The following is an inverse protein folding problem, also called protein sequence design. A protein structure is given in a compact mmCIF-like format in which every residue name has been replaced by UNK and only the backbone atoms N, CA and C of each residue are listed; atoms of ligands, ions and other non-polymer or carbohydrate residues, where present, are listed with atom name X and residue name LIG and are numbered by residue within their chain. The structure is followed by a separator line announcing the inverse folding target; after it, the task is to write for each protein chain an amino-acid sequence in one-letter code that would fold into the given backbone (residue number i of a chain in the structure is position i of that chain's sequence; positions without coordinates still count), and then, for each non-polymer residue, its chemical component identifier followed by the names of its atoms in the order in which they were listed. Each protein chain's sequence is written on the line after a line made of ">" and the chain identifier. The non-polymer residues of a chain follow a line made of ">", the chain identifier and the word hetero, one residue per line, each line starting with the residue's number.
data_IF_617335988313
#
_entry.id   IF_617335988313
#
_cell.length_a   1.000
_cell.length_b   1.000
_cell.length_c   1.000
_cell.angle_alpha   90.00
_cell.angle_beta   90.00
_cell.angle_gamma   90.00
#
_symmetry.space_group_name_H-M   'P 1'
#
loop_
_entity.id
_entity.type
_entity.pdbx_description
1 polymer ?
#
# COMPACT_ATOMS: atom_id res chain seq x y z
N UNK A 1 -13.58 20.99 -15.85
CA UNK A 1 -13.44 21.29 -14.76
C UNK A 1 -12.03 20.42 -13.73
N UNK A 2 -11.08 21.14 -14.09
CA UNK A 2 -9.92 20.52 -13.24
C UNK A 2 -10.40 20.65 -11.89
N UNK A 3 -10.29 19.07 -11.21
CA UNK A 3 -9.65 18.82 -10.15
C UNK A 3 -8.63 18.58 -9.45
N UNK A 4 -8.50 20.33 -9.68
CA UNK A 4 -7.37 20.76 -8.79
C UNK A 4 -7.21 20.45 -7.23
N UNK A 5 -6.70 19.41 -6.84
CA UNK A 5 -6.34 19.24 -5.32
C UNK A 5 -5.78 20.29 -5.00
N UNK A 6 -6.54 21.58 -4.73
CA UNK A 6 -5.70 22.72 -4.27
C UNK A 6 -4.98 23.00 -2.99
N UNK A 7 -3.78 22.10 -2.71
CA UNK A 7 -3.28 22.04 -1.58
C UNK A 7 -2.68 23.52 -1.12
N UNK A 8 -2.67 24.02 -1.34
CA UNK A 8 -2.76 25.78 -0.98
C UNK A 8 -3.33 26.19 -0.38
N UNK A 9 -4.95 25.64 -0.89
CA UNK A 9 -5.98 25.96 0.02
C UNK A 9 -6.58 24.95 1.50
N UNK A 10 -5.71 24.04 1.62
CA UNK A 10 -5.69 23.40 2.43
C UNK A 10 -4.53 23.63 3.82
N UNK A 11 -3.17 24.43 3.20
CA UNK A 11 -2.41 25.11 4.22
C UNK A 11 -3.35 26.02 4.93
N UNK A 12 -3.60 26.70 4.43
CA UNK A 12 -4.64 28.01 4.96
C UNK A 12 -5.50 27.28 6.16
N UNK A 13 -6.00 26.46 5.88
CA UNK A 13 -7.37 25.68 6.72
C UNK A 13 -6.83 25.02 8.14
N UNK A 14 -5.43 25.06 8.77
CA UNK A 14 -5.54 23.92 9.75
C UNK A 14 -5.52 24.88 11.02
N UNK A 15 -6.63 24.11 11.75
CA UNK A 15 -7.55 24.48 13.21
C UNK A 15 -6.38 24.48 13.89
N UNK A 16 -5.81 26.09 13.79
CA UNK A 16 -4.70 26.19 14.92
C UNK A 16 -5.25 26.27 16.40
N UNK A 17 -6.70 26.61 16.76
CA UNK A 17 -7.50 26.46 17.60
C UNK A 17 -8.41 25.61 17.77
N UNK A 18 -8.49 24.76 16.77
CA UNK A 18 -8.72 23.44 16.84
C UNK A 18 -8.16 22.12 18.20
N UNK A 19 -9.12 21.26 18.49
CA UNK A 19 -8.67 20.14 19.54
C UNK A 19 -7.44 19.12 18.49
N UNK A 20 -7.42 18.10 19.33
CA UNK A 20 -6.52 17.53 18.63
C UNK A 20 -6.85 16.24 17.38
N UNK A 21 -8.41 16.05 18.17
CA UNK A 21 -9.00 15.59 16.29
C UNK A 21 -9.29 15.96 15.57
N UNK A 22 -9.62 17.59 15.96
CA UNK A 22 -9.83 18.39 14.01
C UNK A 22 -8.40 18.49 13.53
N UNK A 23 -7.43 18.18 14.38
CA UNK A 23 -5.79 18.59 13.95
C UNK A 23 -5.99 17.05 12.94
N UNK A 24 -5.99 15.97 13.68
CA UNK A 24 -5.84 14.77 13.46
C UNK A 24 -6.66 14.77 11.91
N UNK A 25 -7.94 14.91 11.80
CA UNK A 25 -8.60 15.11 10.75
C UNK A 25 -8.16 16.20 9.61
N UNK A 26 -7.65 16.77 9.81
CA UNK A 26 -7.36 17.88 9.16
C UNK A 26 -5.53 17.36 8.04
N UNK A 27 -5.33 16.44 9.55
CA UNK A 27 -3.93 15.75 8.84
C UNK A 27 -4.15 14.88 7.46
N UNK A 28 -5.07 14.12 8.20
CA UNK A 28 -5.64 13.13 6.72
C UNK A 28 -5.95 13.70 5.17
N UNK A 29 -5.86 14.84 5.31
CA UNK A 29 -5.79 15.33 3.70
C UNK A 29 -4.31 15.23 2.88
N UNK A 30 -3.24 14.89 3.59
CA UNK A 30 -2.33 14.56 3.20
C UNK A 30 -2.43 12.89 3.71
N UNK A 31 -2.24 12.49 4.28
CA UNK A 31 -2.55 10.81 4.08
C UNK A 31 -3.40 10.26 2.93
N UNK A 32 -4.62 10.81 2.60
CA UNK A 32 -4.85 10.09 1.51
C UNK A 32 -4.35 10.47 -0.13
N UNK A 33 -3.18 11.10 -0.12
CA UNK A 33 -2.24 11.52 -1.06
C UNK A 33 -1.47 10.08 -1.40
N UNK A 34 -1.15 9.60 -0.25
CA UNK A 34 -0.35 8.37 -0.72
C UNK A 34 -0.86 7.31 -1.84
N UNK A 35 0.14 6.62 -2.12
CA UNK A 35 0.11 5.52 -3.71
C UNK A 35 -0.45 4.09 -3.40
N UNK A 36 -1.21 3.55 -4.14
CA UNK A 36 -1.36 2.42 -4.06
C UNK A 36 -2.09 1.54 -5.18
N UNK A 37 -1.28 0.18 -4.92
CA UNK A 37 -1.99 -0.66 -6.34
C UNK A 37 -3.14 -0.51 -6.86
N UNK A 38 -3.45 -0.36 -8.24
CA UNK A 38 -4.22 0.23 -9.06
C UNK A 38 -5.59 1.62 -8.51
N UNK A 39 -4.90 2.12 -7.49
CA UNK A 39 -5.39 3.04 -6.81
C UNK A 39 -6.26 2.89 -6.33
N UNK A 40 -6.45 2.38 -5.47
CA UNK A 40 -7.44 1.03 -4.74
C UNK A 40 -7.99 1.88 -2.93
N UNK A 41 -6.96 2.66 -2.69
CA UNK A 41 -6.68 3.69 -1.35
C UNK A 41 -7.23 2.99 -0.46
N UNK A 42 -6.96 1.82 -0.30
CA UNK A 42 -7.50 0.53 1.31
C UNK A 42 -6.95 0.67 2.27
N UNK A 43 -7.17 2.20 2.95
CA UNK A 43 -6.97 2.61 3.91
C UNK A 43 -8.57 3.03 4.75
N UNK A 44 -8.99 2.90 5.92
CA UNK A 44 -9.74 3.89 6.50
C UNK A 44 -9.10 4.33 7.79
N UNK A 45 -9.58 5.38 8.69
CA UNK A 45 -9.35 5.80 9.49
C UNK A 45 -9.80 6.34 10.80
N UNK A 46 -9.71 5.78 12.16
CA UNK A 46 -10.80 6.54 12.97
C UNK A 46 -10.20 7.37 13.95
N UNK A 47 -10.65 8.24 13.83
CA UNK A 47 -9.86 9.96 14.84
C UNK A 47 -11.32 10.02 16.14
N UNK A 48 -10.12 9.60 17.90
CA UNK A 48 -10.23 9.55 18.79
C UNK A 48 -9.56 10.45 19.30
N UNK A 49 -10.09 11.76 20.16
CA UNK A 49 -9.37 12.74 20.75
C UNK A 49 -7.77 13.14 20.00
N UNK A 50 -6.78 12.38 20.43
CA UNK A 50 -5.46 13.18 19.94
C UNK A 50 -4.77 11.70 19.25
N UNK A 51 -5.69 10.52 19.06
CA UNK A 51 -5.08 9.32 18.71
C UNK A 51 -6.21 9.03 17.31
N UNK A 52 -5.25 8.58 16.00
CA UNK A 52 -5.86 7.84 14.87
C UNK A 52 -5.15 6.31 14.20
N UNK A 53 -6.54 5.61 14.22
CA UNK A 53 -6.08 4.67 13.92
C UNK A 53 -6.55 4.34 12.81
N UNK A 54 -5.19 3.51 12.17
CA UNK A 54 -5.12 2.90 10.49
C UNK A 54 -5.40 1.92 10.93
N UNK A 55 -6.70 1.42 9.56
CA UNK A 55 -7.04 0.38 9.46
C UNK A 55 -7.13 -0.49 7.76
N UNK A 56 -6.79 -1.54 7.48
CA UNK A 56 -6.93 -1.89 6.12
C UNK A 56 -8.37 -2.22 6.34
N UNK A 57 -8.86 -2.03 4.63
CA UNK A 57 -9.67 -1.86 3.96
C UNK A 57 -10.28 -3.35 3.03
N UNK A 58 -10.73 -4.49 3.49
CA UNK A 58 -10.41 -5.59 2.70
C UNK A 58 -12.01 -5.53 1.58
N UNK A 59 -12.13 -4.47 1.21
CA UNK A 59 -13.08 -4.63 0.23
C UNK A 59 -12.70 -3.55 -0.69
N UNK A 60 -11.11 -3.02 -0.29
CA UNK A 60 -10.50 -2.65 -1.48
C UNK A 60 -8.99 -3.73 -2.22
N UNK A 61 -9.02 -5.09 -1.53
CA UNK A 61 -8.44 -6.27 -1.47
C UNK A 61 -8.56 -6.51 -2.86
N UNK A 62 -6.95 -6.68 -3.85
CA UNK A 62 -6.59 -7.43 -4.81
C UNK A 62 -6.32 -8.53 -4.84
N UNK A 63 -7.82 -9.76 -4.63
CA UNK A 63 -7.56 -11.30 -4.64
C UNK A 63 -6.84 -11.62 -5.79
N UNK A 64 -6.29 -11.06 -6.71
CA UNK A 64 -5.78 -11.88 -7.93
C UNK A 64 -4.46 -11.19 -7.98
N UNK A 65 -4.10 -9.87 -7.87
CA UNK A 65 -2.83 -8.64 -7.95
C UNK A 65 -2.07 -9.14 -6.64
N UNK A 66 -2.89 -9.24 -5.78
CA UNK A 66 -2.03 -9.12 -4.43
C UNK A 66 -3.11 -10.09 -3.44
N UNK A 67 -2.65 -11.28 -3.59
CA UNK A 67 -3.63 -12.76 -2.61
C UNK A 67 -3.35 -12.44 -1.16
N UNK A 68 -2.21 -11.82 -0.82
CA UNK A 68 -2.03 -12.05 0.87
C UNK A 68 -2.41 -10.83 1.16
N UNK A 69 -2.38 -9.41 1.01
CA UNK A 69 -2.93 -8.47 0.83
C UNK A 69 -1.57 -7.34 1.42
N UNK A 70 -0.19 -7.57 1.18
CA UNK A 70 0.85 -7.12 1.20
C UNK A 70 1.18 -5.83 0.79
N UNK A 71 0.98 -5.62 -0.52
CA UNK A 71 0.78 -4.37 -1.38
C UNK A 71 -0.55 -3.49 -0.56
N UNK A 72 -1.91 -4.09 -0.25
CA UNK A 72 -2.74 -3.36 0.57
C UNK A 72 -2.45 -3.02 1.83
N UNK A 73 -1.41 -3.81 2.73
CA UNK A 73 -0.64 -3.10 4.05
C UNK A 73 0.13 -2.07 4.09
N UNK A 74 0.88 -1.82 3.14
CA UNK A 74 2.21 -1.39 2.53
C UNK A 74 1.30 0.34 1.95
N UNK A 75 0.53 -0.02 1.22
CA UNK A 75 -0.22 1.35 0.72
C UNK A 75 -1.13 2.43 2.26
N UNK A 76 -1.54 1.49 3.43
CA UNK A 76 -1.53 2.05 4.24
C UNK A 76 -0.22 2.63 5.16
N UNK A 77 0.47 1.64 5.03
CA UNK A 77 1.56 2.47 5.26
C UNK A 77 2.42 3.73 5.07
N UNK A 78 2.15 4.15 3.68
CA UNK A 78 2.32 4.88 2.70
C UNK A 78 1.28 5.96 3.23
N UNK A 79 0.48 5.71 3.34
CA UNK A 79 -0.59 6.59 3.95
C UNK A 79 0.05 7.19 5.54
N UNK A 80 -0.15 6.15 6.26
CA UNK A 80 0.89 6.59 7.70
C UNK A 80 2.14 7.60 7.63
N UNK A 81 3.00 7.27 6.86
CA UNK A 81 4.22 7.93 6.21
C UNK A 81 3.27 9.94 6.51
N UNK A 82 2.79 9.96 5.12
CA UNK A 82 2.30 10.62 4.67
C UNK A 82 1.83 11.62 5.59
N UNK A 83 1.09 11.27 7.12
CA UNK A 83 0.14 11.62 7.80
C UNK A 83 1.14 12.13 9.16
N UNK A 84 2.43 11.46 9.09
CA UNK A 84 3.62 11.90 10.30
C UNK A 84 4.28 13.05 9.80
N UNK A 85 4.68 13.03 8.50
CA UNK A 85 5.21 14.56 7.77
C UNK A 85 4.37 15.22 8.15
N UNK A 86 3.12 15.54 7.77
CA UNK A 86 2.01 16.53 7.56
C UNK A 86 2.09 17.02 9.33
N UNK A 87 2.10 16.01 10.34
CA UNK A 87 2.07 16.62 11.32
C UNK A 87 3.72 16.74 11.91
N UNK A 88 4.87 16.83 11.44
CA UNK A 88 5.78 17.09 12.19
C UNK A 88 5.67 18.83 11.23
N UNK A 89 5.11 18.61 9.82
CA UNK A 89 4.93 20.27 9.60
C UNK A 89 4.57 21.41 10.23
N UNK A 90 3.12 20.57 10.59
CA UNK A 90 2.69 21.68 12.04
C UNK A 90 3.11 21.93 13.18
N UNK A 91 3.77 20.78 13.18
CA UNK A 91 4.81 21.57 14.58
C UNK A 91 4.35 20.25 15.83
N UNK A 92 3.69 18.94 15.35
CA UNK A 92 3.61 17.82 16.25
C UNK A 92 5.04 16.60 15.89
N UNK A 93 4.79 16.39 17.22
CA UNK A 93 5.60 14.52 17.00
C UNK A 93 4.57 13.55 16.61
N UNK A 94 4.59 12.53 16.17
CA UNK A 94 3.53 11.57 16.97
C UNK A 94 4.52 10.30 17.33
N UNK A 95 4.10 9.61 18.43
CA UNK A 95 4.06 8.45 18.67
C UNK A 95 2.95 7.25 17.98
N UNK A 96 4.19 6.10 17.75
CA UNK A 96 3.24 4.91 16.94
C UNK A 96 3.17 3.56 17.91
N UNK A 97 2.66 3.13 17.57
CA UNK A 97 1.84 1.58 17.80
C UNK A 97 1.29 0.94 16.56
N UNK A 98 2.53 -0.06 16.35
CA UNK A 98 2.41 -0.99 15.09
C UNK A 98 1.69 -1.87 15.47
N UNK A 99 0.90 -2.33 14.70
CA UNK A 99 -0.32 -3.86 14.70
C UNK A 99 -0.46 -3.91 16.60
N UNK A 100 -1.56 -3.06 16.92
CA UNK A 100 -1.84 -3.16 18.39
C UNK A 100 -3.38 -3.76 18.97
N UNK A 101 -3.27 -5.23 19.41
CA UNK A 101 -4.02 -5.98 19.67
C UNK A 101 -4.39 -7.27 18.47
N UNK A 102 -5.18 -7.84 18.79
CA UNK A 102 -5.94 -8.79 18.10
C UNK A 102 -6.12 -8.70 16.55
N UNK A 103 -5.63 -9.38 15.65
CA UNK A 103 -5.47 -9.06 14.16
C UNK A 103 -6.80 -9.11 13.52
N UNK A 104 -8.29 -9.30 14.50
CA UNK A 104 -9.43 -9.55 13.72
C UNK A 104 -10.28 -8.45 13.36
N UNK A 105 -9.83 -7.48 13.43
CA UNK A 105 -10.54 -5.92 13.47
C UNK A 105 -9.60 -5.15 11.95
N UNK A 106 -8.88 -5.35 11.48
CA UNK A 106 -7.79 -5.35 10.40
C UNK A 106 -7.00 -3.67 10.88
N UNK A 107 -7.02 -3.62 12.39
CA UNK A 107 -6.39 -2.44 12.50
C UNK A 107 -4.85 -2.82 12.69
N UNK A 108 -4.07 -1.88 11.58
CA UNK A 108 -2.56 -1.68 11.59
C UNK A 108 -1.72 -1.26 12.04
N UNK A 109 -1.74 0.23 12.44
CA UNK A 109 -1.49 1.32 13.29
C UNK A 109 -2.45 2.06 14.49
N UNK A 110 -1.71 2.55 15.58
CA UNK A 110 -2.38 3.99 16.10
C UNK A 110 -1.23 4.88 15.57
N UNK A 111 -1.34 5.93 15.40
CA UNK A 111 -0.42 7.45 15.71
C UNK A 111 -0.85 8.27 16.57
N UNK A 112 -0.65 8.74 17.60
CA UNK A 112 -0.62 9.65 18.91
C UNK A 112 -0.09 11.19 18.67
N UNK A 113 -1.16 12.25 18.48
CA UNK A 113 -0.24 13.79 18.37
C UNK A 113 0.30 13.65 19.52
N UNK A 114 1.61 13.79 19.89
CA UNK A 114 2.37 14.10 20.99
C UNK A 114 2.33 15.54 20.93
N UNK A 115 3.51 15.93 21.56
CA UNK A 115 4.11 17.33 22.06
C UNK A 115 4.50 17.97 20.94
N UNK A 116 4.88 19.42 21.01
CA UNK A 116 4.82 20.83 19.99
C UNK A 116 6.61 20.21 19.50
N UNK A 117 7.02 20.14 18.05
CA UNK A 117 8.37 19.69 18.11
C UNK A 117 8.33 20.75 17.01
N UNK A 118 9.86 21.30 16.46
CA UNK A 118 10.11 21.47 15.50
C UNK A 118 10.14 21.03 14.31
N UNK A 119 10.06 20.70 12.90
CA UNK A 119 10.27 19.79 11.78
C UNK A 119 11.51 20.18 11.87
N UNK A 120 12.11 19.28 11.18
CA UNK A 120 13.55 18.85 10.55
C UNK A 120 13.95 19.92 9.19
N UNK A 121 14.51 20.32 8.55
CA UNK A 121 14.57 20.30 6.75
C UNK A 121 14.69 19.54 6.10
N UNK A 122 14.79 18.46 6.55
CA UNK A 122 14.77 17.47 5.52
C UNK A 122 12.98 16.05 5.75
N UNK A 123 12.45 16.81 6.70
CA UNK A 123 10.73 16.36 6.81
C UNK A 123 10.11 17.06 6.03
N UNK A 124 10.24 17.96 6.09
CA UNK A 124 9.89 19.49 5.57
C UNK A 124 9.92 19.58 3.83
N UNK A 125 11.09 19.72 3.53
CA UNK A 125 11.50 19.01 1.91
C UNK A 125 10.34 17.47 1.71
N UNK A 126 10.08 16.31 2.48
CA UNK A 126 9.15 15.68 1.84
C UNK A 126 7.67 16.14 2.15
N UNK A 127 7.65 16.72 3.00
CA UNK A 127 5.85 17.08 2.98
C UNK A 127 6.03 18.21 1.85
N UNK A 128 6.78 18.99 1.46
CA UNK A 128 6.28 19.52 0.34
C UNK A 128 6.47 18.86 -1.08
N UNK A 129 6.63 18.07 -0.98
CA UNK A 129 6.68 16.58 -2.25
C UNK A 129 5.54 15.85 -2.00
N UNK A 130 4.55 15.77 -1.03
CA UNK A 130 3.71 14.93 -1.19
C UNK A 130 2.88 15.40 -2.38
N UNK A 131 2.08 16.45 -2.71
CA UNK A 131 1.27 17.39 -3.34
C UNK A 131 1.56 16.87 -4.92
N UNK A 132 3.00 17.09 -4.68
CA UNK A 132 3.31 16.98 -6.37
C UNK A 132 3.99 15.53 -6.78
N UNK A 133 3.70 14.42 -5.92
CA UNK A 133 4.59 12.87 -6.14
C UNK A 133 3.24 12.38 -7.51
N UNK A 134 3.70 11.55 -7.71
CA UNK A 134 2.76 11.11 -9.05
C UNK A 134 3.84 9.52 -9.68
N UNK A 135 2.44 8.48 -9.75
CA UNK A 135 3.48 7.89 -10.60
C UNK A 135 3.38 7.71 -11.67
N UNK A 136 5.12 7.92 -12.56
CA UNK A 136 5.00 7.61 -13.93
C UNK A 136 4.74 6.66 -14.74
N UNK A 137 4.13 6.29 -15.42
CA UNK A 137 4.20 5.05 -16.33
C UNK A 137 4.53 5.75 -17.64
N UNK A 138 4.67 6.34 -18.15
CA UNK A 138 5.18 7.13 -19.01
C UNK A 138 6.82 6.83 -19.17
N UNK A 139 7.28 6.72 -20.81
CA UNK A 139 9.11 6.50 -20.76
C UNK A 139 9.74 7.99 -19.76
N UNK A 140 11.07 6.78 -19.32
CA UNK A 140 12.05 7.82 -18.77
C UNK A 140 12.82 8.23 -19.83
N UNK A 141 13.65 9.48 -19.37
CA UNK A 141 14.52 10.39 -20.41
C UNK A 141 16.17 9.15 -20.13
N UNK A 142 16.41 8.92 -19.55
CA UNK A 142 17.77 8.19 -19.53
C UNK A 142 18.96 8.75 -19.10
N UNK A 143 18.61 10.05 -18.65
CA UNK A 143 19.58 11.07 -18.02
C UNK A 143 19.92 10.49 -16.49
N UNK A 144 21.17 10.30 -15.76
CA UNK A 144 21.16 9.89 -14.79
C UNK A 144 20.87 10.84 -13.46
N UNK A 145 20.72 10.25 -12.40
CA UNK A 145 19.77 10.53 -10.83
C UNK A 145 21.15 11.42 -10.97
N UNK A 146 20.73 12.80 -9.87
CA UNK A 146 21.69 13.29 -9.48
C UNK A 146 22.93 12.72 -8.56
N UNK A 147 23.80 12.91 -8.39
CA UNK A 147 25.20 12.67 -7.33
C UNK A 147 24.38 12.64 -6.63
N UNK A 148 25.04 11.45 -5.48
CA UNK A 148 24.07 11.06 -4.07
C UNK A 148 22.89 11.01 -3.57
N UNK A 149 21.83 11.06 -4.67
CA UNK A 149 20.47 10.88 -4.24
C UNK A 149 20.52 9.34 -4.17
N UNK A 150 20.60 8.72 -4.62
CA UNK A 150 20.69 6.85 -4.42
C UNK A 150 20.91 6.34 -2.67
N UNK A 151 22.15 7.31 -2.38
CA UNK A 151 22.46 7.34 -1.43
C UNK A 151 21.96 7.87 -0.13
N UNK A 152 21.06 9.51 -0.77
CA UNK A 152 20.24 9.45 0.26
C UNK A 152 18.48 8.84 0.21
N UNK A 153 18.36 7.96 -0.46
CA UNK A 153 17.04 7.19 -0.91
C UNK A 153 17.10 6.06 0.00
N UNK A 154 18.75 5.36 0.24
CA UNK A 154 19.34 4.31 1.09
C UNK A 154 19.14 4.48 2.32
N UNK A 155 19.13 5.90 2.71
CA UNK A 155 19.27 6.63 3.95
C UNK A 155 17.78 6.61 4.20
N UNK A 156 16.91 7.17 3.50
CA UNK A 156 15.62 7.27 3.64
C UNK A 156 14.57 5.69 3.98
N UNK A 157 15.19 4.85 3.44
CA UNK A 157 14.81 3.64 3.55
C UNK A 157 15.09 2.91 5.10
N UNK A 158 16.62 3.03 5.39
CA UNK A 158 17.16 2.80 6.36
C UNK A 158 16.09 3.30 7.67
N UNK A 159 15.65 4.41 8.02
CA UNK A 159 14.62 4.82 8.71
C UNK A 159 13.57 4.54 9.20
N UNK A 160 12.87 3.92 8.21
CA UNK A 160 12.03 2.46 8.14
C UNK A 160 12.25 1.40 8.69
N UNK A 161 13.58 0.74 9.13
CA UNK A 161 14.03 -0.52 9.15
C UNK A 161 14.04 -1.44 8.05
N UNK A 162 14.11 -0.87 6.58
CA UNK A 162 14.25 -1.46 5.35
C UNK A 162 15.38 -0.98 4.43
N UNK A 163 15.94 -1.65 3.45
CA UNK A 163 17.13 -1.38 2.74
C UNK A 163 16.47 -0.99 1.46
N UNK A 164 17.16 -0.41 0.95
CA UNK A 164 17.47 -0.17 -0.52
C UNK A 164 18.61 -0.63 -1.00
N UNK A 165 18.43 -1.12 -2.09
CA UNK A 165 19.72 -1.52 -3.55
C UNK A 165 19.19 -1.05 -4.71
N UNK A 166 20.35 -0.50 -5.53
CA UNK A 166 20.44 -0.56 -6.81
C UNK A 166 20.64 -1.93 -7.43
N UNK A 167 20.05 -2.18 -8.71
CA UNK A 167 20.12 -3.44 -9.27
C UNK A 167 21.36 -2.92 -10.19
N UNK A 168 22.66 -4.09 -10.38
CA UNK A 168 23.77 -3.44 -10.90
C UNK A 168 23.51 -3.90 -12.58
N UNK A 169 24.40 -3.41 -12.97
CA UNK A 169 24.42 -2.83 -14.24
C UNK A 169 24.68 -4.59 -15.00
N UNK A 170 25.52 -5.57 -14.07
CA UNK A 170 25.93 -7.25 -14.77
C UNK A 170 24.45 -8.32 -14.53
N UNK A 171 23.75 -7.53 -13.35
CA UNK A 171 22.14 -7.98 -13.06
C UNK A 171 21.01 -7.78 -13.75
N UNK A 172 21.39 -6.93 -14.37
CA UNK A 172 19.98 -6.15 -14.76
C UNK A 172 19.16 -6.71 -16.30
N UNK A 173 19.81 -7.35 -17.08
CA UNK A 173 19.33 -8.11 -17.97
C UNK A 173 18.52 -9.48 -17.18
N UNK A 174 19.07 -10.46 -16.23
CA UNK A 174 18.67 -11.14 -15.47
C UNK A 174 16.70 -10.93 -14.66
N UNK A 175 17.60 -9.63 -14.15
CA UNK A 175 15.93 -9.07 -13.31
C UNK A 175 14.82 -8.40 -14.30
N UNK A 176 15.24 -7.55 -15.76
CA UNK A 176 14.24 -7.48 -16.94
C UNK A 176 13.62 -9.07 -17.43
N UNK A 177 14.44 -10.00 -17.42
CA UNK A 177 13.60 -11.45 -17.77
C UNK A 177 13.14 -11.68 -16.73
N UNK A 178 13.38 -11.80 -15.48
CA UNK A 178 12.30 -11.98 -14.23
C UNK A 178 10.44 -10.55 -14.29
N UNK A 179 10.77 -9.77 -14.44
CA UNK A 179 9.75 -8.50 -15.07
C UNK A 179 8.85 -9.28 -15.71
N UNK A 180 9.34 -9.32 -16.82
CA UNK A 180 8.70 -10.07 -18.34
C UNK A 180 7.85 -11.45 -18.11
N UNK A 181 8.56 -12.18 -16.91
CA UNK A 181 7.70 -13.77 -16.49
C UNK A 181 7.12 -13.42 -15.75
N UNK A 182 6.86 -12.41 -15.03
CA UNK A 182 5.99 -11.98 -13.73
C UNK A 182 4.76 -11.21 -14.59
N UNK A 183 5.10 -10.84 -15.97
CA UNK A 183 4.20 -9.55 -16.80
C UNK A 183 3.18 -11.23 -16.84
N UNK A 184 4.30 -12.30 -18.07
CA UNK A 184 3.28 -13.34 -18.34
C UNK A 184 2.94 -13.80 -17.75
N UNK A 185 2.83 -14.27 -16.06
CA UNK A 185 2.29 -14.81 -15.42
C UNK A 185 0.62 -14.61 -14.69
N UNK A 186 0.93 -13.20 -14.73
CA UNK A 186 -0.27 -12.53 -14.21
C UNK A 186 -1.49 -12.12 -15.75
N UNK A 187 -0.70 -11.83 -16.34
CA UNK A 187 -1.98 -11.70 -17.49
C UNK A 187 -2.33 -12.77 -18.39
N UNK A 188 -1.83 -14.11 -18.01
CA UNK A 188 -2.22 -15.12 -18.35
C UNK A 188 -3.15 -15.51 -17.75
N UNK A 189 -3.44 -15.02 -15.94
CA UNK A 189 -4.82 -15.50 -15.57
C UNK A 189 -6.32 -14.06 -15.92
N UNK A 190 -7.22 -15.25 -16.27
CA UNK A 190 -8.30 -14.56 -16.62
C UNK A 190 -9.02 -14.03 -15.07
N UNK A 191 -8.51 -14.09 -13.76
CA UNK A 191 -9.20 -13.47 -12.62
C UNK A 191 -8.67 -12.18 -12.85
N UNK A 192 -7.37 -11.84 -13.10
CA UNK A 192 -6.06 -10.57 -13.00
C UNK A 192 -6.93 -9.92 -13.82
N UNK A 193 -6.76 -10.13 -15.04
CA UNK A 193 -7.08 -9.10 -16.22
C UNK A 193 -8.64 -8.57 -15.83
N UNK A 194 -9.53 -9.05 -15.38
CA UNK A 194 -11.21 -8.85 -14.10
C UNK A 194 -10.96 -7.86 -13.79
N UNK A 195 -9.78 -8.41 -12.63
CA UNK A 195 -9.19 -7.64 -11.73
C UNK A 195 -9.02 -6.06 -12.23
N UNK A 196 -8.16 -5.94 -12.89
CA UNK A 196 -7.23 -4.49 -14.13
C UNK A 196 -8.34 -3.89 -14.28
N UNK A 197 -9.34 -4.73 -15.00
CA UNK A 197 -10.27 -3.75 -15.84
C UNK A 197 -11.40 -3.15 -14.89
N UNK A 198 -11.74 -4.25 -13.81
CA UNK A 198 -12.61 -3.43 -12.55
C UNK A 198 -11.99 -2.22 -12.35
N UNK A 199 -10.39 -2.12 -11.57
CA UNK A 199 -9.85 -0.72 -11.24
C UNK A 199 -9.48 0.12 -12.11
N UNK A 200 -9.75 -0.11 -13.84
CA UNK A 200 -9.71 0.84 -14.86
C UNK A 200 -10.25 1.83 -14.99
N UNK A 201 -10.38 3.26 -15.70
CA UNK A 201 -11.39 4.09 -15.38
C UNK A 201 -11.22 4.79 -16.76
N UNK A 202 -12.22 5.43 -17.59
CA UNK A 202 -11.92 6.15 -18.61
C UNK A 202 -11.58 7.36 -17.98
N UNK A 203 -11.11 8.55 -18.86
CA UNK A 203 -10.95 9.73 -18.62
C UNK A 203 -11.51 10.63 -18.28
N UNK A 204 -12.75 10.47 -18.47
CA UNK A 204 -13.96 11.38 -18.01
C UNK A 204 -14.55 10.82 -16.89
N UNK A 205 -13.90 9.82 -16.05
CA UNK A 205 -14.72 9.53 -14.69
C UNK A 205 -14.60 10.12 -13.56
N UNK A 206 -16.17 10.22 -13.12
CA UNK A 206 -16.08 11.07 -11.55
C UNK A 206 -15.78 10.00 -10.57
N UNK A 207 -15.32 8.67 -10.50
CA UNK A 207 -15.27 8.06 -9.72
C UNK A 207 -13.85 8.68 -9.06
N UNK A 208 -13.43 8.61 -7.82
CA UNK A 208 -12.25 8.77 -6.72
C UNK A 208 -11.18 7.86 -6.60
N UNK A 209 -11.09 6.60 -7.33
CA UNK A 209 -10.47 5.53 -7.27
C UNK A 209 -9.83 5.02 -8.61
N UNK A 210 -9.20 4.09 -8.74
CA UNK A 210 -8.84 3.41 -9.64
C UNK A 210 -8.41 4.15 -10.49
N UNK A 211 -7.56 3.74 -11.93
CA UNK A 211 -6.34 4.37 -12.78
C UNK A 211 -7.74 4.50 -13.92
N UNK A 212 -7.38 5.77 -14.25
CA UNK A 212 -7.47 6.62 -15.46
C UNK A 212 -6.62 6.40 -16.91
N UNK A 213 -7.30 6.04 -17.77
CA UNK A 213 -6.32 5.84 -18.92
C UNK A 213 -5.56 6.99 -19.04
N UNK A 214 -5.72 8.20 -19.35
CA UNK A 214 -4.31 9.08 -19.02
C UNK A 214 -3.54 8.84 -18.20
N UNK A 215 -3.25 7.86 -17.63
CA UNK A 215 -2.08 7.37 -16.22
C UNK A 215 -1.32 6.92 -17.31
N UNK A 216 -1.91 5.90 -18.60
CA UNK A 216 -1.03 5.10 -19.40
C UNK A 216 -1.01 5.89 -20.77
N UNK A 217 -1.42 7.21 -20.93
CA UNK A 217 -1.32 7.83 -22.19
C UNK A 217 -2.28 7.65 -23.28
N UNK A 218 -3.49 6.68 -22.64
CA UNK A 218 -4.76 6.55 -23.26
C UNK A 218 -5.68 7.74 -23.91
N UNK A 219 -5.87 7.99 -25.30
CA UNK A 219 -7.12 8.90 -25.78
C UNK A 219 -8.00 8.56 -24.97
N UNK A 220 -9.45 9.67 -24.73
CA UNK A 220 -10.87 9.11 -24.38
C UNK A 220 -11.14 8.23 -25.20
N UNK A 221 -11.08 7.89 -26.39
CA UNK A 221 -11.70 6.90 -27.00
C UNK A 221 -11.42 5.62 -26.87
N UNK A 222 -9.87 5.35 -26.57
CA UNK A 222 -9.00 4.19 -25.88
C UNK A 222 -9.51 3.51 -24.27
N UNK A 223 -9.51 5.11 -23.64
CA UNK A 223 -9.96 4.56 -21.97
C UNK A 223 -11.10 3.89 -22.28
N UNK A 224 -12.75 3.84 -22.67
CA UNK A 224 -13.79 3.86 -22.77
C UNK A 224 -13.20 2.21 -23.23
N UNK A 225 -12.57 2.02 -24.14
CA UNK A 225 -12.64 0.32 -24.82
C UNK A 225 -12.00 -0.80 -23.76
N UNK A 226 -10.29 0.10 -23.15
CA UNK A 226 -9.86 -0.49 -22.83
C UNK A 226 -10.00 -2.07 -21.09
N UNK A 227 -10.96 -0.89 -20.54
CA UNK A 227 -11.56 -2.29 -19.72
C UNK A 227 -12.29 -3.98 -20.33
N UNK A 228 -12.99 -3.12 -21.65
CA UNK A 228 -13.64 -4.30 -22.05
C UNK A 228 -11.98 -5.50 -22.60
N UNK A 229 -11.58 -4.68 -23.31
CA UNK A 229 -10.40 -5.51 -24.04
C UNK A 229 -9.81 -6.21 -23.45
N UNK A 230 -9.40 -5.96 -22.02
CA UNK A 230 -8.83 -5.95 -20.94
C UNK A 230 -9.27 -7.60 -20.66
N UNK A 231 -10.36 -7.60 -20.67
CA UNK A 231 -11.20 -9.43 -19.93
C UNK A 231 -11.35 -10.27 -20.96
N UNK A 232 -11.05 -10.14 -22.16
CA UNK A 232 -10.83 -11.16 -23.48
C UNK A 232 -9.24 -10.76 -24.11
N UNK A 233 -8.86 -10.49 -24.16
CA UNK A 233 -7.74 -10.66 -24.62
C UNK A 233 -6.29 -10.38 -23.58
N UNK A 234 -5.27 -11.23 -23.26
CA UNK A 234 -4.14 -11.69 -22.99
C UNK A 234 -3.47 -10.26 -23.49
N UNK A 235 -2.57 -9.29 -22.99
CA UNK A 235 -1.78 -8.69 -23.30
C UNK A 235 -0.53 -8.73 -22.85
N UNK A 236 -0.69 -10.26 -22.09
CA UNK A 236 0.90 -10.26 -21.38
C UNK A 236 2.39 -9.99 -22.23
N UNK A 237 2.08 -10.93 -23.53
CA UNK A 237 3.56 -10.66 -23.62
C UNK A 237 3.85 -9.12 -24.12
N UNK A 238 3.17 -8.36 -25.18
CA UNK A 238 2.83 -7.12 -25.05
C UNK A 238 3.46 -6.14 -23.92
N UNK A 239 3.18 -6.63 -22.67
CA UNK A 239 3.36 -5.93 -21.60
C UNK A 239 4.30 -6.23 -20.92
N UNK A 240 4.95 -7.45 -20.94
CA UNK A 240 6.30 -8.32 -20.60
C UNK A 240 7.38 -7.65 -21.60
N UNK A 241 7.75 -7.77 -23.08
CA UNK A 241 7.98 -6.82 -24.01
C UNK A 241 8.58 -5.55 -23.18
N UNK A 242 7.46 -4.71 -23.28
CA UNK A 242 7.91 -3.38 -22.71
C UNK A 242 8.03 -3.17 -21.28
N UNK A 243 8.28 -3.97 -20.57
CA UNK A 243 8.55 -3.42 -19.16
C UNK A 243 9.59 -3.85 -18.84
N UNK A 244 10.42 -5.13 -19.46
CA UNK A 244 11.65 -5.54 -19.76
C UNK A 244 12.55 -4.50 -20.52
N UNK A 245 12.12 -3.99 -21.77
CA UNK A 245 12.59 -2.98 -22.08
C UNK A 245 13.03 -1.65 -20.82
N UNK A 246 11.57 -1.21 -20.81
CA UNK A 246 12.25 -0.05 -19.38
C UNK A 246 12.80 -0.37 -18.34
N UNK A 247 12.89 -1.54 -17.93
CA UNK A 247 13.88 -2.32 -16.77
C UNK A 247 14.89 -2.09 -17.41
N UNK A 248 15.47 -2.29 -18.51
CA UNK A 248 16.84 -2.14 -19.47
C UNK A 248 17.21 -1.13 -19.25
N UNK A 249 16.40 -0.09 -19.76
CA UNK A 249 16.59 1.36 -20.01
C UNK A 249 16.67 2.49 -18.93
N UNK A 250 16.55 1.89 -18.04
CA UNK A 250 16.26 2.96 -16.55
C UNK A 250 17.42 2.86 -16.16
N UNK A 251 17.99 3.63 -16.09
CA UNK A 251 18.93 4.20 -15.03
C UNK A 251 19.09 3.41 -13.72
N UNK A 252 18.25 4.04 -13.02
CA UNK A 252 17.89 3.77 -11.21
C UNK A 252 16.98 2.69 -11.00
N UNK A 253 17.43 1.69 -11.34
CA UNK A 253 16.23 0.41 -10.66
C UNK A 253 16.48 0.17 -9.38
N UNK A 254 15.83 -0.36 -8.59
CA UNK A 254 16.02 -0.04 -7.48
C UNK A 254 14.92 -1.69 -6.62
N UNK A 255 15.57 -1.87 -5.77
CA UNK A 255 14.62 -3.27 -4.99
C UNK A 255 14.86 -2.79 -3.31
N UNK A 256 13.73 -2.28 -2.79
CA UNK A 256 13.48 -2.16 -1.38
C UNK A 256 12.96 -3.49 -0.93
N UNK A 257 13.69 -3.58 0.27
CA UNK A 257 13.70 -4.92 1.11
C UNK A 257 13.76 -4.74 2.22
N UNK A 258 12.81 -6.53 3.46
CA UNK A 258 13.08 -6.19 4.70
C UNK A 258 13.57 -7.81 5.13
N UNK A 259 13.78 -7.06 6.55
CA UNK A 259 14.07 -8.73 6.73
C UNK A 259 13.84 -10.04 7.05
N UNK A 260 12.05 -9.49 7.20
CA UNK A 260 11.39 -10.46 7.37
C UNK A 260 9.72 -10.31 6.12
N UNK A 261 9.07 -11.25 5.99
CA UNK A 261 7.62 -11.14 5.11
C UNK A 261 6.51 -11.25 6.25
N UNK A 262 6.39 -10.04 6.83
CA UNK A 262 5.19 -9.89 7.50
C UNK A 262 4.60 -8.76 8.04
N UNK A 263 3.33 -8.66 8.46
CA UNK A 263 2.57 -7.37 8.19
C UNK A 263 3.00 -5.94 8.85
N UNK A 264 4.08 -6.95 9.77
CA UNK A 264 4.96 -5.40 10.69
C UNK A 264 5.66 -4.62 9.56
N UNK A 265 6.18 -5.48 8.58
CA UNK A 265 7.41 -5.27 7.85
C UNK A 265 6.77 -4.41 6.21
N UNK A 266 5.54 -4.95 5.90
CA UNK A 266 5.12 -4.38 5.05
C UNK A 266 4.27 -3.08 5.48
N UNK A 267 4.25 -3.09 6.68
CA UNK A 267 3.68 -1.95 6.73
C UNK A 267 5.09 -0.71 6.64
N UNK A 268 5.74 -0.77 7.41
CA UNK A 268 7.52 -0.45 7.68
C UNK A 268 7.43 -0.27 5.93
N UNK A 269 8.05 -1.37 5.30
CA UNK A 269 8.15 -1.10 3.70
C UNK A 269 6.93 -0.17 3.43
N UNK A 270 5.68 0.21 3.13
CA UNK A 270 4.76 1.26 2.89
C UNK A 270 5.34 2.37 3.49
N UNK A 271 6.21 2.77 4.78
CA UNK A 271 6.62 3.83 4.65
C UNK A 271 8.03 4.57 4.39
N UNK A 272 8.42 3.38 4.16
CA UNK A 272 9.87 3.50 3.44
C UNK A 272 9.93 4.06 2.25
N UNK A 273 8.92 3.15 1.32
CA UNK A 273 8.56 3.49 0.19
C UNK A 273 8.22 5.06 -0.38
N UNK A 274 7.17 5.33 0.53
CA UNK A 274 6.62 6.77 0.66
C UNK A 274 7.53 8.05 1.02
N UNK A 275 9.23 7.51 1.53
CA UNK A 275 10.14 8.31 1.81
C UNK A 275 10.80 8.20 0.69
N UNK A 276 10.94 7.35 -0.07
CA UNK A 276 12.24 6.87 -1.14
C UNK A 276 11.00 7.95 -2.37
N UNK A 277 9.79 7.51 -2.64
CA UNK A 277 9.12 8.59 -3.72
C UNK A 277 8.76 10.06 -3.86
N UNK A 278 8.91 10.23 -2.27
CA UNK A 278 9.06 11.64 -2.16
C UNK A 278 10.31 12.54 -2.20
N UNK A 279 11.55 11.85 -1.66
CA UNK A 279 12.84 11.79 -1.54
C UNK A 279 13.12 12.41 -3.46
N UNK A 280 12.64 11.45 -3.96
CA UNK A 280 13.12 11.54 -5.52
C UNK A 280 11.90 12.49 -5.87
N UNK A 281 10.53 12.75 -5.71
CA UNK A 281 9.68 13.66 -6.39
C UNK A 281 10.83 15.00 -5.95
N UNK A 282 11.31 15.15 -4.89
CA UNK A 282 11.81 16.61 -4.15
C UNK A 282 12.84 17.02 -5.16
N UNK A 283 13.67 15.81 -5.09
CA UNK A 283 15.19 16.00 -6.64
C UNK A 283 14.45 15.71 -7.92
N UNK A 284 13.37 16.20 -8.19
CA UNK A 284 12.76 16.54 -9.68
C UNK A 284 12.42 15.14 -10.55
N UNK A 285 12.37 13.85 -10.13
CA UNK A 285 12.53 12.36 -10.76
C UNK A 285 11.17 12.21 -10.27
N UNK A 286 10.34 11.47 -11.27
CA UNK A 286 9.32 10.70 -11.40
C UNK A 286 9.53 9.10 -10.95
N UNK A 287 9.06 8.63 -10.63
CA UNK A 287 8.78 6.93 -10.36
C UNK A 287 7.94 5.90 -10.51
N UNK A 288 7.83 4.80 -10.88
CA UNK A 288 6.93 4.25 -11.22
C UNK A 288 7.20 2.58 -10.49
N UNK A 289 6.88 1.65 -10.75
CA UNK A 289 7.02 0.34 -10.12
C UNK A 289 6.47 -0.73 -10.91
N UNK A 290 7.55 -2.11 -10.59
CA UNK A 290 7.73 -3.66 -11.47
C UNK A 290 6.57 -4.56 -10.69
N UNK A 291 5.60 -3.87 -10.04
CA UNK A 291 4.66 -4.90 -9.30
C UNK A 291 4.32 -6.49 -9.57
N UNK A 292 4.87 -6.99 -10.30
CA UNK A 292 4.85 -8.28 -11.32
C UNK A 292 6.25 -8.89 -10.87
N UNK A 293 7.16 -8.70 -10.67
CA UNK A 293 8.41 -8.90 -9.96
C UNK A 293 8.16 -9.35 -8.99
N UNK A 294 7.51 -9.07 -7.72
CA UNK A 294 7.48 -8.96 -6.33
C UNK A 294 6.00 -9.32 -5.95
N UNK A 295 5.21 -9.24 -7.15
CA UNK A 295 3.78 -9.54 -6.72
C UNK A 295 3.44 -11.64 -7.02
N UNK A 296 4.32 -11.67 -7.45
CA UNK A 296 4.35 -13.32 -8.32
C UNK A 296 5.12 -14.06 -7.02
N UNK A 297 5.29 -14.79 -6.18
CA UNK A 297 5.66 -15.38 -5.46
C UNK A 297 7.32 -16.07 -5.81
N UNK A 298 6.89 -17.14 -6.95
CA UNK A 298 7.96 -17.38 -7.49
C UNK A 298 8.98 -16.79 -8.03
N UNK A 299 8.61 -15.16 -8.68
CA UNK A 299 9.19 -14.81 -9.44
C UNK A 299 9.91 -13.65 -8.63
N UNK A 300 9.40 -13.37 -7.02
CA UNK A 300 10.11 -13.09 -5.86
C UNK A 300 11.30 -13.76 -5.54
N UNK A 301 11.22 -14.74 -5.62
CA UNK A 301 12.42 -15.88 -4.69
C UNK A 301 13.23 -15.92 -5.45
N UNK A 302 13.15 -15.70 -6.73
CA UNK A 302 13.67 -16.09 -7.77
C UNK A 302 14.90 -14.18 -8.20
N UNK A 303 13.93 -13.15 -8.26
CA UNK A 303 14.72 -11.89 -8.38
C UNK A 303 15.72 -11.85 -6.90
N UNK A 304 15.13 -12.67 -5.59
CA UNK A 304 15.99 -12.46 -4.16
C UNK A 304 17.70 -13.15 -4.63
N UNK A 305 17.27 -13.93 -5.27
CA UNK A 305 18.74 -14.72 -5.80
C UNK A 305 19.41 -14.31 -6.92
N UNK A 306 18.80 -13.36 -7.90
CA UNK A 306 19.45 -13.11 -8.54
C UNK A 306 19.98 -11.75 -8.49
N UNK A 307 19.65 -10.84 -7.23
CA UNK A 307 20.50 -9.68 -6.95
C UNK A 307 21.24 -9.76 -5.72
N UNK A 308 21.11 -11.52 -5.25
CA UNK A 308 22.06 -11.58 -3.95
C UNK A 308 21.61 -11.10 -3.00
N UNK A 309 20.33 -11.13 -2.64
CA UNK A 309 19.49 -10.27 -1.15
C UNK A 309 19.23 -11.07 -0.50
N UNK A 310 19.60 -10.62 0.78
CA UNK A 310 19.10 -11.90 2.06
C UNK A 310 18.00 -11.90 2.95
N UNK A 311 17.21 -10.57 2.71
CA UNK A 311 16.13 -10.21 3.22
C UNK A 311 14.98 -10.30 1.94
N UNK A 312 13.74 -9.63 2.16
CA UNK A 312 12.83 -9.89 1.72
C UNK A 312 12.51 -9.22 0.53
N UNK A 313 12.50 -9.18 -0.79
CA UNK A 313 12.08 -8.24 -1.61
C UNK A 313 10.41 -7.73 -1.50
N UNK A 314 10.48 -6.26 -1.43
CA UNK A 314 9.26 -5.86 -1.03
C UNK A 314 8.41 -5.20 -2.27
N UNK A 315 9.58 -4.20 -2.89
CA UNK A 315 9.16 -2.99 -4.20
C UNK A 315 10.20 -3.02 -5.32
N UNK A 316 9.71 -3.23 -6.19
CA UNK A 316 10.62 -2.54 -7.31
C UNK A 316 10.10 -1.32 -8.22
N UNK A 317 11.36 -0.45 -7.89
CA UNK A 317 11.12 0.72 -8.26
C UNK A 317 12.11 1.02 -9.65
N UNK A 318 11.11 1.61 -10.38
CA UNK A 318 12.54 2.45 -10.74
C UNK A 318 12.13 4.41 -11.11
N UNK A 319 13.29 4.94 -11.58
CA UNK A 319 13.24 6.24 -10.88
C UNK A 319 14.08 6.81 -12.27
N UNK A 320 13.42 8.10 -12.83
CA UNK A 320 14.23 9.04 -13.43
C UNK A 320 13.85 10.02 -13.96
N UNK A 321 13.63 10.87 -14.93
CA UNK A 321 13.45 11.83 -15.38
C UNK A 321 12.22 11.67 -16.71
N UNK A 322 11.19 12.08 -16.11
CA UNK A 322 10.08 11.95 -17.30
C UNK A 322 9.05 13.26 -17.61
N UNK A 323 8.36 13.17 -18.46
CA UNK A 323 7.14 14.17 -18.64
C UNK A 323 6.35 14.32 -17.84
N UNK A 324 5.57 15.10 -17.41
CA UNK A 324 4.81 15.96 -16.15
C UNK A 324 3.81 14.79 -16.59
N UNK A 325 3.07 13.99 -15.63
CA UNK A 325 2.08 13.23 -15.48
C UNK A 325 0.94 13.89 -14.65
N UNK A 326 -0.75 14.06 -15.45
CA UNK A 326 -2.00 14.24 -14.54
C UNK A 326 -2.03 13.87 -13.26
N UNK A 327 -2.65 14.16 -11.56
CA UNK A 327 -2.50 13.22 -10.89
C UNK A 327 -3.62 12.46 -11.08
N UNK A 328 -3.81 11.33 -10.36
CA UNK A 328 -4.97 10.50 -10.29
C UNK A 328 -5.60 10.89 -8.98
N UNK A 329 -6.97 10.90 -9.08
CA UNK A 329 -8.37 11.34 -7.97
C UNK A 329 -8.15 10.51 -6.65
N UNK A 330 -8.32 11.12 -5.86
CA UNK A 330 -8.04 10.60 -4.42
C UNK A 330 -9.60 10.47 -3.82
N UNK A 331 -10.02 9.71 -2.58
CA UNK A 331 -11.26 9.56 -2.09
C UNK A 331 -10.64 10.68 -1.18
N UNK A 332 -11.97 11.41 -0.88
CA UNK A 332 -12.22 12.29 -0.35
C UNK A 332 -11.98 12.14 1.46
N UNK A 333 -11.42 12.77 2.67
CA UNK A 333 -11.53 12.22 3.97
C UNK A 333 -13.00 11.75 4.64
N UNK A 334 -13.41 12.29 4.20
CA UNK A 334 -15.26 11.88 4.82
C UNK A 334 -15.28 10.41 4.81
N UNK A 335 -14.98 10.06 2.92
CA UNK A 335 -15.53 8.44 2.78
C UNK A 335 -14.22 7.77 3.36
N UNK A 336 -12.64 8.07 4.11
CA UNK A 336 -12.11 7.06 4.57
C UNK A 336 -12.19 7.00 6.17
N UNK A 337 -12.93 8.35 6.61
CA UNK A 337 -13.20 7.85 7.90
C UNK A 337 -14.15 6.60 8.33
N UNK A 338 -13.71 6.32 9.59
CA UNK A 338 -14.87 5.19 10.33
C UNK A 338 -15.86 6.14 10.98
N UNK A 339 -16.99 5.92 11.13
CA UNK A 339 -17.81 6.28 11.98
C UNK A 339 -17.80 5.52 13.26
N UNK A 340 -17.68 6.05 13.92
CA UNK A 340 -17.46 5.72 15.36
C UNK A 340 -19.17 5.10 15.87
N UNK A 341 -19.51 3.42 15.41
CA UNK A 341 -20.57 2.89 16.39
C UNK A 341 -20.03 2.87 17.66
N UNK A 342 -21.29 3.63 18.37
CA UNK A 342 -20.86 3.18 19.39
C UNK A 342 -20.74 1.83 19.65
N UNK A 343 -20.29 1.40 20.50
CA UNK A 343 -20.29 -0.23 20.73
C UNK A 343 -22.01 -0.10 21.76
N UNK A 344 -22.99 -0.42 21.36
CA UNK A 344 -24.14 -0.79 22.20
C UNK A 344 -23.58 -1.36 23.50
N UNK A 345 -24.01 -1.14 24.58
CA UNK A 345 -23.78 -1.79 25.68
C UNK A 345 -24.07 -3.34 25.51
N UNK A 346 -25.12 -3.63 25.01
CA UNK A 346 -26.01 -4.83 24.84
C UNK A 346 -25.22 -5.81 23.83
N UNK A 347 -24.22 -6.14 23.30
CA UNK A 347 -23.07 -6.85 22.39
C UNK A 347 -22.67 -7.64 23.78
N UNK A 348 -22.36 -6.98 25.32
CA UNK A 348 -21.53 -7.69 25.93
C UNK A 348 -22.56 -8.91 26.76
N UNK A 349 -24.04 -8.93 26.69
CA UNK A 349 -24.73 -9.98 27.82
C UNK A 349 -24.97 -10.95 26.95
N UNK A 350 -24.59 -10.94 25.33
CA UNK A 350 -25.32 -12.56 25.12
C UNK A 350 -23.96 -13.47 24.77
N UNK A 351 -22.28 -13.82 25.27
CA UNK A 351 -21.90 -14.03 24.73
C UNK A 351 -21.69 -15.01 27.15
N UNK A 352 -22.63 -15.66 27.48
CA UNK A 352 -22.17 -16.65 28.64
C UNK A 352 -23.40 -16.74 28.81
N UNK A 353 -23.64 -18.05 27.82
CA UNK A 353 -25.48 -18.95 28.71
C UNK A 353 -24.22 -20.33 28.68
N UNK A 354 -24.05 -20.62 30.09
CA UNK A 354 -23.91 -22.13 30.26
C UNK A 354 -24.71 -22.98 29.78
N UNK A 355 -24.59 -24.14 28.80
CA UNK A 355 -25.53 -24.58 28.48
C UNK A 355 -25.44 -25.39 29.67
N UNK A 356 -27.33 -25.88 29.59
CA UNK A 356 -28.04 -26.88 30.68
C UNK A 356 -27.50 -28.54 30.42
N UNK A 357 -26.96 -28.54 31.19
CA UNK A 357 -26.64 -30.44 31.43
C UNK A 357 -27.92 -30.96 31.34
N UNK A 358 -27.94 -31.66 30.34
CA UNK A 358 -29.41 -32.49 30.43
C UNK A 358 -29.15 -33.66 31.30
N UNK A 359 -29.28 -33.98 32.44
CA UNK A 359 -29.24 -35.09 33.19
C UNK A 359 -29.91 -36.66 32.07
N UNK A 360 -29.02 -37.28 31.84
CA UNK A 360 -29.22 -39.07 31.30
C UNK A 360 -29.91 -39.16 32.11
N UNK A 361 -31.05 -40.12 32.43
CA UNK A 361 -31.13 -40.80 33.62
C UNK A 361 -30.44 -42.29 33.35
N UNK A 362 -30.03 -42.65 34.66
CA UNK A 362 -29.19 -44.01 34.74
C UNK A 362 -30.32 -44.86 34.29
N UNK A 363 -29.26 -46.25 33.41
CA UNK A 363 -30.06 -47.39 33.29
C UNK A 363 -29.48 -48.06 34.43
N UNK A 364 -30.73 -49.06 34.66
CA UNK A 364 -30.36 -49.97 35.95
C UNK A 364 -28.89 -51.03 35.56
N UNK A 365 -28.62 -51.52 36.63
CA UNK A 365 -27.48 -52.34 36.65
C UNK A 365 -28.00 -53.79 36.57
N UNK A 366 -27.37 -54.91 35.71
CA UNK A 366 -27.78 -55.97 35.76
C UNK A 366 -27.00 -56.77 36.82
N UNK A 367 -27.97 -58.04 37.25
CA UNK A 367 -28.04 -58.86 37.93
C UNK A 367 -26.76 -59.98 37.77
N UNK A 368 -26.10 -60.40 38.46
CA UNK A 368 -25.02 -61.61 38.52
C UNK A 368 -26.07 -62.70 37.97
N UNK A 369 -25.32 -63.76 37.51
CA UNK A 369 -25.73 -65.10 36.22
C UNK A 369 -24.76 -65.92 37.93
N UNK A 370 -25.36 -66.89 38.30
CA UNK A 370 -24.49 -68.18 38.75
C UNK A 370 -23.26 -68.87 38.81
N UNK A 371 -22.61 -69.12 39.00
CA UNK A 371 -21.39 -69.91 38.73
C UNK A 371 -22.12 -71.34 38.71
N UNK A 372 -21.38 -72.08 37.13
CA UNK A 372 -21.40 -73.52 36.81
C UNK A 372 -19.82 -73.75 37.59
N UNK A 373 -19.56 -74.82 38.01
CA UNK A 373 -18.91 -75.66 38.57
C UNK A 373 -18.20 -76.52 37.91
N UNK A 374 -16.82 -76.80 38.02
CA UNK A 374 -15.89 -77.67 37.39
C UNK A 374 -16.52 -79.29 37.24
N UNK A 375 -15.67 -79.99 36.67
CA UNK A 375 -14.83 -80.97 37.01
C UNK A 375 -13.36 -80.40 36.83
#
# INVERSE_FOLDING_TARGET
>A
MSTEIAVPAVERAFPTWGGPAERLRFLLHYAVLAPSRHNTQPWSFEVEGDEVRVYADPSRALPAADPDGRELVMACGAALQNLRLAASHYGFATSMEVLPGHRRDGLLARARLEERRATTPEAEELFQAIPRRRTNRLPLDGREPPEGLIASLVREARREGAWLRPVEEHQRRAVAELIAEGDRMQWASPRFRSEVAAWTRPNATSRRDGIPGYSHGMSDAASYLHPLLLRFHDPGRVEADRDSRRAIGTKALLVLSTPRDGKGEWLASGEAMQRILLRATAAGLSASYFGQVTGVREVRDRLRQAIGESGEPQVMLRLGYGLEVRPTPRRLVDEVLRRFEERSPRARTLAVRPAAVRATPRCGAPEPSPALAAP
#
